data_IF_922119346044
#
_entry.id   IF_922119346044
#
_cell.length_a   1.000
_cell.length_b   1.000
_cell.length_c   1.000
_cell.angle_alpha   90.00
_cell.angle_beta   90.00
_cell.angle_gamma   90.00
#
_symmetry.space_group_name_H-M   'P 1'
#
loop_
_entity.id
_entity.type
_entity.pdbx_description
1 polymer ?
#
# COMPACT_ATOMS: atom_id res chain seq x y z
N UNK A 1 -5.87 37.81 -33.00
CA UNK A 1 -6.65 38.33 -33.89
C UNK A 1 -8.15 38.10 -33.56
N UNK A 2 -9.51 38.70 -33.37
CA UNK A 2 -10.61 37.97 -33.07
C UNK A 2 -10.75 37.59 -32.08
N UNK A 3 -12.20 37.80 -30.91
CA UNK A 3 -12.73 38.61 -30.53
C UNK A 3 -13.65 38.56 -29.55
N UNK A 4 -14.14 39.25 -29.12
CA UNK A 4 -14.87 39.48 -27.51
C UNK A 4 -16.17 39.28 -28.29
N UNK A 5 -16.88 38.84 -27.10
CA UNK A 5 -18.83 38.86 -26.99
C UNK A 5 -19.28 39.15 -25.52
N UNK A 6 -19.52 40.10 -25.22
CA UNK A 6 -20.21 40.71 -23.91
C UNK A 6 -21.60 40.45 -23.81
N UNK A 7 -21.94 39.52 -22.80
CA UNK A 7 -23.77 40.30 -22.39
C UNK A 7 -23.82 39.51 -20.50
N UNK A 8 -24.36 39.47 -19.48
CA UNK A 8 -24.58 40.74 -18.83
C UNK A 8 -25.27 40.58 -17.59
N UNK A 9 -25.41 41.36 -16.79
CA UNK A 9 -25.73 41.72 -15.44
C UNK A 9 -26.95 41.48 -15.07
N UNK A 10 -27.68 41.05 -14.09
CA UNK A 10 -29.10 41.05 -13.82
C UNK A 10 -29.13 40.92 -12.55
N UNK A 11 -29.02 41.78 -11.63
CA UNK A 11 -29.31 41.74 -9.73
C UNK A 11 -30.66 41.49 -9.74
N UNK A 12 -30.79 40.48 -8.81
CA UNK A 12 -31.79 40.60 -7.71
C UNK A 12 -32.90 40.11 -7.56
N UNK A 13 -33.48 38.61 -7.34
CA UNK A 13 -34.79 38.67 -6.36
C UNK A 13 -34.10 37.31 -5.55
N UNK A 14 -34.53 37.47 -4.32
CA UNK A 14 -34.19 36.21 -3.33
C UNK A 14 -35.43 36.24 -2.88
N UNK A 15 -35.43 34.83 -2.97
CA UNK A 15 -36.16 33.93 -1.57
C UNK A 15 -36.42 32.69 -1.81
N UNK A 16 -35.29 31.27 -1.06
CA UNK A 16 -36.56 30.50 -1.35
C UNK A 16 -35.31 29.34 -0.44
N UNK A 17 -34.68 29.38 0.44
CA UNK A 17 -34.85 28.42 1.78
C UNK A 17 -34.33 27.32 1.30
N UNK A 18 -32.58 27.30 1.17
CA UNK A 18 -32.03 25.83 1.17
C UNK A 18 -30.02 26.76 1.65
N UNK A 19 -30.03 26.84 2.46
CA UNK A 19 -28.31 26.75 2.72
C UNK A 19 -27.90 25.24 2.02
N UNK A 20 -27.05 25.92 1.19
CA UNK A 20 -25.70 24.90 0.91
C UNK A 20 -24.27 25.35 1.29
N UNK A 21 -23.91 24.97 2.16
CA UNK A 21 -22.57 25.52 2.02
C UNK A 21 -22.16 24.56 1.67
N UNK A 22 -21.42 24.90 0.09
CA UNK A 22 -20.58 24.33 -0.57
C UNK A 22 -18.89 24.06 -0.25
N UNK A 23 -18.74 22.38 0.31
CA UNK A 23 -17.61 22.24 0.91
C UNK A 23 -16.97 22.71 0.45
N UNK A 24 -15.10 23.43 0.87
CA UNK A 24 -13.98 24.10 -0.12
C UNK A 24 -13.37 23.14 -0.98
N UNK A 25 -13.39 24.10 -2.22
CA UNK A 25 -12.46 23.58 -2.98
C UNK A 25 -11.34 24.10 -3.01
N UNK A 26 -9.87 22.92 -3.07
CA UNK A 26 -9.25 23.61 -3.25
C UNK A 26 -8.53 24.04 -4.46
N UNK A 27 -8.40 25.44 -4.89
CA UNK A 27 -7.80 26.03 -6.32
C UNK A 27 -6.62 26.02 -6.21
N UNK A 28 -5.76 25.00 -7.04
CA UNK A 28 -4.64 24.67 -6.94
C UNK A 28 -4.20 26.03 -8.08
N UNK A 29 -3.67 26.97 -7.16
CA UNK A 29 -3.14 28.20 -7.72
C UNK A 29 -1.78 27.96 -8.10
N UNK A 30 -1.32 27.11 -9.12
CA UNK A 30 0.04 28.06 -9.53
C UNK A 30 -0.29 28.08 -11.42
N UNK A 31 -0.12 28.70 -11.58
CA UNK A 31 0.11 29.00 -12.81
C UNK A 31 1.20 28.11 -13.15
N UNK A 32 1.17 27.04 -14.01
CA UNK A 32 2.02 26.44 -14.87
C UNK A 32 2.19 27.39 -16.43
N UNK A 33 3.53 27.80 -15.69
CA UNK A 33 3.93 28.43 -17.34
C UNK A 33 4.79 27.02 -16.95
N UNK A 34 4.80 26.14 -18.48
CA UNK A 34 5.54 24.85 -18.52
C UNK A 34 6.91 25.39 -18.89
N UNK A 35 7.66 25.44 -18.06
CA UNK A 35 9.17 25.23 -18.29
C UNK A 35 9.44 23.61 -18.14
N UNK A 36 9.67 23.08 -19.49
CA UNK A 36 9.74 21.89 -19.50
C UNK A 36 11.30 21.73 -19.03
N UNK A 37 11.63 21.41 -17.45
CA UNK A 37 12.63 21.10 -16.92
C UNK A 37 12.65 19.17 -17.84
N UNK A 38 14.24 19.27 -17.84
CA UNK A 38 14.70 17.92 -18.69
C UNK A 38 13.88 16.89 -17.51
N UNK A 39 13.39 15.29 -17.78
CA UNK A 39 13.22 14.55 -16.62
C UNK A 39 14.43 14.35 -15.79
N UNK A 40 13.69 14.45 -14.44
CA UNK A 40 14.37 13.68 -13.65
C UNK A 40 15.87 12.55 -13.81
N UNK A 41 17.26 12.96 -13.77
CA UNK A 41 17.70 11.59 -13.72
C UNK A 41 17.28 10.52 -12.71
N UNK A 42 17.80 9.10 -12.65
CA UNK A 42 17.36 8.31 -11.98
C UNK A 42 18.28 8.11 -10.44
N UNK A 43 19.16 8.93 -10.89
CA UNK A 43 19.89 9.37 -9.25
C UNK A 43 19.19 9.92 -8.49
N UNK A 44 18.70 11.39 -9.17
CA UNK A 44 17.93 12.69 -8.76
C UNK A 44 16.63 11.07 -8.09
N UNK A 45 16.08 10.71 -8.99
CA UNK A 45 15.02 10.12 -8.44
C UNK A 45 15.02 9.16 -7.47
N UNK A 46 16.33 8.68 -7.11
CA UNK A 46 16.37 7.76 -6.04
C UNK A 46 16.62 8.84 -4.69
N UNK A 47 17.60 10.09 -4.93
CA UNK A 47 17.78 10.85 -3.60
C UNK A 47 16.11 11.64 -3.13
N UNK A 48 15.16 11.95 -4.28
CA UNK A 48 14.08 12.05 -3.83
C UNK A 48 13.31 11.52 -3.05
N UNK A 49 13.56 9.91 -3.23
CA UNK A 49 13.08 8.87 -2.53
C UNK A 49 13.64 8.67 -1.34
N UNK A 50 14.87 8.78 -1.21
CA UNK A 50 15.44 8.44 0.11
C UNK A 50 15.43 9.73 1.14
N UNK A 51 14.92 11.11 0.68
CA UNK A 51 14.68 12.38 1.32
C UNK A 51 13.48 12.39 1.77
N UNK A 52 12.25 11.81 0.69
CA UNK A 52 10.90 11.48 0.98
C UNK A 52 10.89 10.56 2.31
N UNK A 53 11.12 9.08 2.09
CA UNK A 53 11.77 8.38 3.34
C UNK A 53 12.24 8.96 4.76
N UNK A 54 13.11 10.07 4.56
CA UNK A 54 13.86 10.37 5.92
C UNK A 54 12.88 11.24 6.52
N UNK A 55 11.72 12.23 5.73
CA UNK A 55 10.76 12.71 6.32
C UNK A 55 9.56 12.33 6.41
N UNK A 56 9.14 10.91 6.43
CA UNK A 56 8.15 10.30 6.78
C UNK A 56 8.86 9.62 7.83
N UNK A 57 9.73 8.98 7.99
CA UNK A 57 9.78 8.37 9.10
C UNK A 57 10.67 9.08 10.55
N UNK A 58 11.03 10.58 10.01
CA UNK A 58 11.72 11.73 11.03
C UNK A 58 10.20 12.82 11.50
N UNK A 59 9.53 12.60 10.31
CA UNK A 59 8.20 13.92 10.88
C UNK A 59 6.88 13.29 10.52
N UNK A 60 6.54 12.23 10.02
CA UNK A 60 5.22 11.58 9.70
C UNK A 60 4.77 11.51 11.44
N UNK A 61 3.44 12.04 11.34
CA UNK A 61 2.73 12.06 12.55
C UNK A 61 2.16 10.25 12.80
N UNK A 62 2.84 9.69 11.98
CA UNK A 62 2.60 7.83 12.02
C UNK A 62 3.37 7.95 13.25
N UNK A 63 4.19 8.26 12.89
CA UNK A 63 5.72 8.04 14.04
C UNK A 63 5.30 8.74 15.76
N UNK A 64 4.36 10.24 15.20
CA UNK A 64 4.33 10.82 16.57
C UNK A 64 3.53 11.17 17.19
N UNK A 65 2.08 11.30 16.07
CA UNK A 65 0.79 10.99 16.90
C UNK A 65 0.27 9.99 17.13
N UNK A 66 0.60 8.95 15.94
CA UNK A 66 -0.09 7.25 16.04
C UNK A 66 0.52 6.42 17.21
N UNK A 67 2.13 6.50 18.09
CA UNK A 67 2.62 5.89 18.57
C UNK A 67 2.70 6.70 19.99
N UNK A 68 1.93 7.39 20.38
CA UNK A 68 1.59 8.18 21.76
C UNK A 68 1.43 6.97 23.03
N UNK A 69 1.81 7.71 23.81
CA UNK A 69 1.48 7.42 25.18
C UNK A 69 0.25 6.75 25.62
N UNK A 70 -0.92 6.55 25.03
CA UNK A 70 -1.91 6.84 25.84
C UNK A 70 -2.23 5.01 25.03
N UNK A 71 -2.03 4.68 23.85
CA UNK A 71 -2.29 3.74 22.73
C UNK A 71 -3.00 2.19 23.83
N UNK A 72 -4.31 2.15 23.25
CA UNK A 72 -4.74 0.81 23.29
C UNK A 72 -5.15 -0.32 22.07
N UNK A 73 -4.48 -0.84 22.09
CA UNK A 73 -5.27 -1.85 20.97
C UNK A 73 -7.39 -2.08 21.38
N UNK A 74 -7.32 -1.70 19.60
CA UNK A 74 -8.59 -2.17 19.11
C UNK A 74 -8.78 -2.72 17.82
N UNK A 75 -9.39 -4.01 17.99
CA UNK A 75 -9.76 -4.25 16.00
C UNK A 75 -10.29 -3.58 15.87
N UNK A 76 -9.89 -3.66 14.27
CA UNK A 76 -11.04 -2.82 13.22
C UNK A 76 -10.98 -1.52 13.40
N UNK A 77 -10.28 -0.72 14.58
CA UNK A 77 -9.87 0.70 14.26
C UNK A 77 -8.68 0.61 13.29
N UNK A 78 -8.97 1.81 12.06
CA UNK A 78 -8.30 2.18 11.24
C UNK A 78 -6.34 2.36 11.33
N UNK A 79 -6.16 0.79 11.47
CA UNK A 79 -5.13 0.28 10.46
C UNK A 79 -3.56 1.63 10.68
N UNK A 80 -3.39 1.90 11.55
CA UNK A 80 -2.18 3.06 11.93
C UNK A 80 -0.52 2.29 12.45
N UNK A 81 -0.97 2.15 13.51
CA UNK A 81 0.17 1.01 14.15
C UNK A 81 0.86 0.34 14.39
N UNK A 82 0.03 -0.97 13.22
CA UNK A 82 0.26 -2.07 12.52
C UNK A 82 1.19 -1.94 11.38
N UNK A 83 0.54 -0.91 10.75
CA UNK A 83 1.48 -0.74 9.47
C UNK A 83 2.45 0.19 9.87
N UNK A 84 2.45 1.33 10.74
CA UNK A 84 3.54 2.03 10.87
C UNK A 84 4.84 1.21 11.19
N UNK A 85 4.65 -0.73 11.99
CA UNK A 85 5.57 -1.31 11.82
C UNK A 85 6.26 -2.08 11.50
N UNK A 86 5.00 -2.27 9.95
CA UNK A 86 5.52 -2.99 8.77
C UNK A 86 6.48 -1.97 8.30
N UNK A 87 6.09 -0.80 7.98
CA UNK A 87 6.87 0.48 7.35
C UNK A 87 8.57 0.20 8.00
N UNK A 88 8.67 -0.04 9.27
CA UNK A 88 9.70 -0.03 10.61
C UNK A 88 10.30 -0.93 9.81
N UNK A 89 9.29 -2.19 9.24
CA UNK A 89 10.33 -3.75 9.01
C UNK A 89 10.64 -3.05 7.28
N UNK A 90 10.03 -3.01 7.00
CA UNK A 90 10.14 -2.75 5.14
C UNK A 90 11.18 -1.71 5.24
N UNK A 91 11.70 -0.52 5.44
CA UNK A 91 12.67 0.04 5.85
C UNK A 91 13.66 0.00 5.36
N UNK A 92 14.63 -1.84 5.58
CA UNK A 92 15.76 -2.25 4.82
C UNK A 92 16.60 -1.11 4.91
N UNK A 93 17.29 -0.37 5.67
CA UNK A 93 18.35 0.78 5.53
C UNK A 93 18.40 1.85 4.94
N UNK A 94 16.75 1.70 4.26
CA UNK A 94 17.28 3.54 3.51
C UNK A 94 16.90 4.86 4.26
N UNK A 95 16.32 4.82 5.62
CA UNK A 95 16.41 5.74 7.09
C UNK A 95 16.60 5.02 7.67
N UNK A 96 18.17 5.90 8.41
CA UNK A 96 18.91 5.11 9.43
C UNK A 96 17.95 6.32 10.90
N UNK A 97 17.26 5.15 11.47
CA UNK A 97 16.99 5.42 12.62
C UNK A 97 17.78 5.84 13.63
N UNK A 98 17.26 6.91 14.81
CA UNK A 98 18.24 7.28 16.01
C UNK A 98 18.12 6.35 17.13
N UNK A 99 19.00 6.35 18.03
CA UNK A 99 19.02 5.69 19.38
C UNK A 99 17.65 5.27 19.84
N UNK A 100 16.82 7.19 20.07
CA UNK A 100 16.01 7.43 20.99
C UNK A 100 14.85 6.39 19.82
N UNK A 101 14.83 6.46 18.44
CA UNK A 101 13.84 6.29 17.68
C UNK A 101 13.57 4.96 17.63
N UNK A 102 14.50 4.35 17.72
CA UNK A 102 14.67 2.87 17.51
C UNK A 102 14.19 2.47 19.13
N UNK A 103 14.17 3.06 20.48
CA UNK A 103 13.75 3.09 21.81
C UNK A 103 12.34 3.31 21.79
N UNK A 104 11.59 4.18 21.14
CA UNK A 104 10.68 4.76 21.03
C UNK A 104 9.87 3.34 20.04
N UNK A 105 9.92 2.95 19.14
CA UNK A 105 9.87 2.01 18.27
C UNK A 105 9.50 0.45 18.93
N UNK A 106 10.44 0.31 19.56
CA UNK A 106 10.61 -1.04 20.79
C UNK A 106 9.62 -1.03 21.67
N UNK A 107 9.58 0.33 22.56
CA UNK A 107 8.27 0.61 23.29
C UNK A 107 6.89 0.34 22.58
N UNK A 108 6.44 0.50 21.65
CA UNK A 108 5.61 0.75 21.07
C UNK A 108 5.03 -0.87 20.97
N UNK A 109 6.15 -1.23 19.86
CA UNK A 109 5.93 -2.51 19.89
C UNK A 109 5.82 -4.08 21.65
N UNK A 110 6.17 -3.16 22.32
CA UNK A 110 5.56 -3.78 24.01
C UNK A 110 4.21 -3.64 23.95
N UNK A 111 4.05 -2.30 23.97
CA UNK A 111 2.51 -1.74 24.15
C UNK A 111 1.79 -2.51 23.28
N UNK A 112 2.00 -2.60 21.99
CA UNK A 112 1.12 -3.38 21.00
C UNK A 112 1.05 -4.73 21.82
N UNK A 113 1.82 -5.67 21.70
CA UNK A 113 1.62 -6.90 22.45
C UNK A 113 0.68 -6.74 23.65
N UNK A 114 0.83 -5.82 24.35
CA UNK A 114 0.31 -5.97 26.18
C UNK A 114 -1.30 -5.51 25.90
N UNK A 115 -1.29 -4.83 25.37
CA UNK A 115 -2.80 -4.07 24.74
C UNK A 115 -3.44 -5.11 23.87
N UNK A 116 -3.00 -5.96 22.75
CA UNK A 116 -3.86 -7.27 22.25
C UNK A 116 -3.96 -8.05 23.07
N UNK A 117 -2.87 -8.48 24.55
CA UNK A 117 -3.13 -9.30 25.42
C UNK A 117 -3.89 -9.42 26.30
N UNK A 118 -4.70 -7.98 26.61
CA UNK A 118 -5.38 -7.51 27.34
C UNK A 118 -6.94 -7.69 26.99
N UNK A 119 -6.97 -7.13 25.47
CA UNK A 119 -8.40 -7.51 24.46
C UNK A 119 -8.60 -8.23 24.57
N UNK A 120 -7.93 -9.70 24.45
CA UNK A 120 -8.04 -10.59 24.43
C UNK A 120 -8.42 -11.94 25.71
N UNK A 121 -7.93 -11.28 26.50
CA UNK A 121 -8.60 -11.44 27.90
C UNK A 121 -10.18 -11.28 27.81
N UNK A 122 -10.69 -9.90 27.51
CA UNK A 122 -11.52 -9.94 27.70
C UNK A 122 -12.74 -10.37 26.53
N UNK A 123 -12.11 -10.28 25.25
CA UNK A 123 -12.39 -10.59 23.99
C UNK A 123 -11.53 -12.48 23.57
N UNK A 124 -12.16 -13.59 24.27
CA UNK A 124 -11.60 -14.80 24.35
C UNK A 124 -11.47 -15.41 22.98
N UNK A 125 -12.69 -15.10 22.15
CA UNK A 125 -12.78 -15.57 20.99
C UNK A 125 -13.46 -14.65 20.17
N UNK A 126 -13.44 -14.18 18.92
CA UNK A 126 -14.15 -13.08 18.90
C UNK A 126 -15.17 -13.60 18.00
N UNK A 127 -16.60 -13.13 18.17
CA UNK A 127 -17.49 -12.82 17.26
C UNK A 127 -17.16 -12.17 15.98
N UNK A 128 -17.97 -11.48 15.51
CA UNK A 128 -17.78 -10.49 13.96
C UNK A 128 -17.17 -9.39 14.46
N UNK A 129 -15.96 -9.38 15.33
CA UNK A 129 -15.28 -7.90 15.99
C UNK A 129 -13.95 -8.62 15.06
N UNK A 130 -13.64 -9.31 15.09
CA UNK A 130 -11.96 -10.05 14.78
C UNK A 130 -11.94 -10.01 13.80
N UNK A 131 -11.78 -9.52 12.27
CA UNK A 131 -11.86 -10.06 10.86
C UNK A 131 -10.68 -10.60 10.51
N UNK A 132 -10.77 -11.22 9.17
CA UNK A 132 -9.79 -11.97 8.59
C UNK A 132 -8.64 -11.49 8.56
N UNK A 133 -9.00 -9.94 7.88
CA UNK A 133 -8.26 -8.79 8.09
C UNK A 133 -6.94 -8.24 9.01
N UNK A 134 -7.70 -8.18 10.23
CA UNK A 134 -7.04 -8.35 11.51
C UNK A 134 -6.34 -9.37 11.74
N UNK A 135 -6.35 -10.40 11.54
CA UNK A 135 -5.35 -11.89 11.88
C UNK A 135 -4.35 -11.41 10.69
N UNK A 136 -4.18 -11.12 9.55
CA UNK A 136 -2.90 -11.02 8.67
C UNK A 136 -2.35 -9.41 8.99
N UNK A 137 -3.01 -8.71 9.50
CA UNK A 137 -2.46 -7.02 9.85
C UNK A 137 -1.90 -7.25 11.39
N UNK A 138 -2.26 -8.17 11.95
CA UNK A 138 -1.22 -8.73 13.30
C UNK A 138 -0.10 -9.63 12.86
N UNK A 139 -0.01 -10.55 12.49
CA UNK A 139 0.66 -11.46 11.48
C UNK A 139 2.08 -10.67 11.00
N UNK A 140 1.42 -9.69 9.99
CA UNK A 140 2.46 -9.02 9.41
C UNK A 140 3.31 -7.81 10.35
N UNK A 141 2.65 -7.15 11.34
CA UNK A 141 3.03 -6.00 12.70
C UNK A 141 4.36 -7.31 13.36
N UNK A 142 3.82 -8.52 13.60
CA UNK A 142 4.93 -9.50 14.70
C UNK A 142 5.88 -9.87 13.76
N UNK A 143 5.60 -9.79 12.71
CA UNK A 143 6.38 -10.48 11.65
C UNK A 143 7.64 -9.02 11.51
N UNK A 144 7.41 -7.70 11.09
CA UNK A 144 8.05 -6.88 10.87
C UNK A 144 9.06 -6.49 12.41
N UNK A 145 8.30 -7.02 13.85
CA UNK A 145 8.82 -6.50 14.80
C UNK A 145 10.14 -7.83 14.89
N UNK A 146 10.34 -9.05 13.75
CA UNK A 146 10.70 -10.01 14.72
C UNK A 146 10.44 -10.92 15.70
N UNK A 147 8.86 -10.62 16.02
CA UNK A 147 8.42 -11.40 16.90
C UNK A 147 8.14 -12.87 16.67
N UNK A 148 8.47 -13.65 17.57
CA UNK A 148 7.93 -15.46 16.88
C UNK A 148 6.33 -15.20 17.44
N UNK A 149 5.42 -15.19 16.37
CA UNK A 149 4.09 -15.44 16.94
C UNK A 149 3.30 -16.97 17.73
N UNK A 150 4.19 -17.81 17.87
CA UNK A 150 4.15 -19.15 18.61
C UNK A 150 4.50 -18.24 19.72
N UNK A 151 5.03 -17.19 20.09
CA UNK A 151 5.31 -17.05 21.95
C UNK A 151 4.07 -16.15 21.94
N UNK A 152 3.58 -15.92 20.90
CA UNK A 152 1.72 -15.25 21.46
C UNK A 152 0.69 -16.36 22.09
N UNK A 153 0.65 -16.70 23.16
CA UNK A 153 -0.16 -18.23 23.88
C UNK A 153 -1.64 -17.87 23.98
N UNK A 154 -1.88 -16.18 23.80
CA UNK A 154 -3.48 -16.13 24.20
C UNK A 154 -4.28 -16.26 22.75
N UNK A 155 -3.18 -16.33 21.34
CA UNK A 155 -4.17 -16.32 20.08
C UNK A 155 -3.30 -17.47 19.41
N UNK A 156 -3.56 -18.65 18.63
CA UNK A 156 -2.85 -18.90 17.50
C UNK A 156 -3.05 -18.97 16.52
N UNK A 157 -2.54 -17.61 16.00
CA UNK A 157 -2.71 -16.43 14.67
C UNK A 157 -2.27 -16.99 13.19
N UNK A 158 -1.03 -18.04 13.36
CA UNK A 158 -0.99 -18.76 12.34
C UNK A 158 -1.66 -20.50 12.29
N UNK A 159 -2.34 -20.46 13.04
CA UNK A 159 -3.52 -21.58 13.04
C UNK A 159 -4.98 -20.55 12.47
N UNK A 160 -5.47 -19.94 12.69
CA UNK A 160 -7.00 -19.06 12.12
C UNK A 160 -6.04 -18.58 10.89
N UNK A 161 -5.52 -18.22 10.58
CA UNK A 161 -5.08 -17.96 9.51
C UNK A 161 -5.35 -19.01 8.11
N UNK A 162 -4.55 -20.18 8.82
CA UNK A 162 -4.77 -21.78 8.19
C UNK A 162 -5.94 -21.96 7.89
N UNK A 163 -6.89 -21.83 8.60
CA UNK A 163 -8.26 -22.30 8.93
C UNK A 163 -9.26 -22.45 7.25
N UNK A 164 -9.87 -23.41 6.93
CA UNK A 164 -10.79 -23.44 5.84
C UNK A 164 -11.39 -22.66 5.14
N UNK A 165 -12.37 -21.59 6.25
CA UNK A 165 -13.15 -20.70 6.49
C UNK A 165 -12.38 -19.19 6.65
N UNK A 166 -11.60 -19.23 6.15
CA UNK A 166 -10.57 -18.24 6.66
C UNK A 166 -10.93 -17.07 5.36
N UNK A 167 -11.06 -15.47 5.86
CA UNK A 167 -11.41 -14.65 4.98
C UNK A 167 -13.22 -14.77 4.24
N UNK A 168 -13.88 -15.96 4.60
CA UNK A 168 -15.15 -16.10 4.54
C UNK A 168 -16.60 -15.28 4.95
N UNK A 169 -15.85 -14.23 5.83
CA UNK A 169 -16.31 -13.57 6.98
C UNK A 169 -16.86 -12.29 6.19
N UNK A 170 -16.77 -11.87 4.55
CA UNK A 170 -17.49 -10.94 4.08
C UNK A 170 -16.61 -9.85 3.79
N UNK A 171 -14.89 -10.17 4.57
CA UNK A 171 -13.81 -8.80 4.12
C UNK A 171 -13.23 -9.08 2.80
N UNK A 172 -13.37 -8.22 2.35
CA UNK A 172 -12.53 -8.10 0.95
C UNK A 172 -11.47 -8.50 0.73
N UNK A 173 -10.84 -7.93 1.70
CA UNK A 173 -9.17 -7.80 1.98
C UNK A 173 -8.98 -9.27 3.19
N UNK A 174 -9.65 -9.69 3.34
CA UNK A 174 -10.01 -11.27 4.39
C UNK A 174 -8.47 -12.16 4.01
N UNK A 175 -8.87 -12.99 2.75
CA UNK A 175 -8.29 -13.74 2.36
C UNK A 175 -6.74 -13.48 1.77
N UNK A 176 -6.49 -12.11 0.86
CA UNK A 176 -5.72 -11.45 0.38
C UNK A 176 -4.44 -11.51 1.66
N UNK A 177 -4.72 -10.39 3.32
CA UNK A 177 -3.80 -10.08 3.94
C UNK A 177 -3.59 -11.22 4.56
N UNK A 178 -4.47 -12.32 4.52
CA UNK A 178 -3.71 -13.93 5.78
C UNK A 178 -2.75 -14.23 4.66
N UNK A 179 -2.61 -13.88 3.22
CA UNK A 179 -1.81 -14.61 2.13
C UNK A 179 -0.07 -13.89 2.05
N UNK A 180 -0.43 -12.84 2.26
CA UNK A 180 0.56 -11.19 2.63
C UNK A 180 1.37 -11.81 3.80
N UNK A 181 0.73 -12.12 4.83
CA UNK A 181 0.94 -12.55 6.08
C UNK A 181 1.97 -13.41 6.48
N UNK A 182 1.36 -14.57 5.85
CA UNK A 182 1.74 -15.86 6.14
C UNK A 182 3.29 -15.98 5.21
N UNK A 183 3.43 -15.10 4.64
CA UNK A 183 4.40 -15.30 3.05
C UNK A 183 5.61 -14.03 3.47
N UNK A 184 4.96 -13.39 4.30
CA UNK A 184 5.99 -12.07 5.11
C UNK A 184 6.97 -12.68 6.07
N UNK A 185 7.00 -14.07 6.34
CA UNK A 185 7.56 -14.61 7.42
C UNK A 185 8.05 -16.13 7.07
N UNK A 186 7.15 -16.10 5.66
CA UNK A 186 7.24 -18.04 5.25
C UNK A 186 6.67 -18.98 6.15
N UNK A 187 6.26 -18.48 6.80
CA UNK A 187 5.33 -19.36 7.64
C UNK A 187 4.17 -20.59 7.08
N UNK A 188 4.58 -21.76 7.64
CA UNK A 188 3.83 -23.14 7.12
C UNK A 188 2.46 -22.85 8.00
N UNK A 189 1.48 -23.35 6.94
CA UNK A 189 0.08 -23.42 7.59
C UNK A 189 0.21 -24.88 8.02
N UNK A 190 -1.46 -24.37 9.18
CA UNK A 190 -0.94 -25.76 9.64
C UNK A 190 -1.88 -26.74 8.67
N UNK A 191 -1.94 -28.16 9.09
CA UNK A 191 -1.94 -29.33 8.56
C UNK A 191 -3.55 -29.69 9.19
N UNK A 192 -4.59 -30.26 8.44
CA UNK A 192 -5.67 -30.99 9.01
C UNK A 192 -6.70 -31.07 8.01
N UNK A 193 -7.93 -31.75 8.00
CA UNK A 193 -9.01 -31.33 7.75
C UNK A 193 -9.89 -30.05 7.64
N UNK A 194 -9.38 -29.40 9.10
CA UNK A 194 -10.45 -28.36 9.38
C UNK A 194 -9.37 -26.84 8.54
N UNK A 195 -8.06 -27.50 8.00
CA UNK A 195 -7.06 -26.31 7.47
C UNK A 195 -6.57 -26.23 6.09
N UNK A 196 -6.55 -25.48 5.63
CA UNK A 196 -5.90 -25.07 4.42
C UNK A 196 -4.90 -25.97 3.78
N UNK A 197 -4.78 -26.60 3.36
CA UNK A 197 -3.59 -27.26 2.51
C UNK A 197 -2.87 -26.26 2.02
N UNK A 198 -0.85 -25.77 2.72
CA UNK A 198 -0.30 -25.00 2.18
C UNK A 198 -0.25 -25.26 0.50
N UNK A 199 -1.03 -25.59 -0.15
CA UNK A 199 -1.06 -25.60 -1.71
C UNK A 199 -1.69 -24.50 -2.76
N UNK A 200 -2.71 -23.73 -1.60
CA UNK A 200 -3.60 -23.49 -2.59
C UNK A 200 -3.75 -22.22 -3.52
N UNK A 201 -2.48 -21.27 -3.29
CA UNK A 201 -2.25 -19.54 -4.17
C UNK A 201 -2.06 -19.96 -5.22
N UNK A 202 -1.14 -21.09 -5.78
CA UNK A 202 -0.52 -21.22 -6.98
C UNK A 202 -1.64 -22.18 -7.50
N UNK A 203 -1.63 -23.33 -6.53
CA UNK A 203 -2.46 -24.76 -7.59
C UNK A 203 -4.14 -23.75 -7.77
N UNK A 204 -4.86 -23.27 -7.19
CA UNK A 204 -6.11 -22.59 -7.28
C UNK A 204 -6.12 -21.31 -7.81
N UNK A 205 -4.76 -20.78 -8.45
CA UNK A 205 -4.71 -19.57 -8.75
C UNK A 205 -5.54 -19.83 -10.23
N UNK A 206 -6.76 -19.41 -9.96
CA UNK A 206 -7.99 -19.40 -11.35
C UNK A 206 -8.48 -17.85 -11.36
N UNK A 207 -7.78 -16.56 -11.35
CA UNK A 207 -8.27 -15.20 -11.68
C UNK A 207 -8.17 -15.55 -13.35
N UNK A 208 -9.37 -14.57 -13.83
CA UNK A 208 -9.07 -14.29 -15.08
C UNK A 208 -8.13 -13.35 -15.27
N UNK A 209 -8.02 -12.72 -16.41
CA UNK A 209 -7.11 -11.57 -17.26
C UNK A 209 -7.93 -10.74 -16.56
N UNK A 210 -7.50 -9.41 -16.57
CA UNK A 210 -8.06 -8.21 -16.71
C UNK A 210 -8.46 -7.78 -17.94
N UNK A 211 -9.54 -6.82 -17.75
CA UNK A 211 -9.50 -5.61 -19.00
C UNK A 211 -9.47 -4.27 -18.23
N UNK A 212 -8.54 -3.33 -18.67
CA UNK A 212 -9.01 -2.28 -18.56
C UNK A 212 -8.46 -1.19 -19.38
N UNK A 213 -9.19 0.17 -19.35
CA UNK A 213 -9.16 0.78 -20.61
C UNK A 213 -8.85 2.10 -20.34
N UNK A 214 -7.88 3.01 -21.12
CA UNK A 214 -7.39 4.68 -20.73
C UNK A 214 -8.93 5.18 -20.13
N UNK A 215 -10.34 4.58 -20.37
CA UNK A 215 -11.29 5.48 -19.46
C UNK A 215 -11.62 4.58 -18.21
N UNK A 216 -11.16 3.34 -17.81
CA UNK A 216 -11.34 2.73 -17.05
C UNK A 216 -10.86 3.51 -15.67
N UNK A 217 -10.99 3.76 -14.26
CA UNK A 217 -10.57 4.16 -13.45
C UNK A 217 -9.81 2.78 -12.60
N UNK A 218 -8.89 2.46 -12.51
CA UNK A 218 -8.24 1.77 -12.07
C UNK A 218 -8.72 2.46 -10.65
N UNK A 219 -8.96 1.11 -9.82
CA UNK A 219 -9.51 0.98 -8.73
C UNK A 219 -8.31 0.07 -7.68
N UNK A 220 -8.25 0.27 -6.32
CA UNK A 220 -7.47 0.60 -5.30
C UNK A 220 -7.68 -1.49 -4.97
N UNK A 221 -8.81 -1.60 -4.99
CA UNK A 221 -9.33 -2.87 -5.05
C UNK A 221 -8.59 -4.23 -5.77
N UNK A 222 -8.69 -3.89 -7.38
CA UNK A 222 -8.14 -4.20 -8.44
C UNK A 222 -6.67 -4.57 -8.19
N UNK A 223 -5.61 -3.58 -7.36
CA UNK A 223 -4.71 -3.99 -7.19
C UNK A 223 -4.10 -4.59 -5.99
N UNK A 224 -4.53 -4.47 -5.24
CA UNK A 224 -4.77 -5.03 -4.17
C UNK A 224 -4.90 -6.46 -3.80
N UNK A 225 -5.86 -7.26 -4.53
CA UNK A 225 -5.75 -8.32 -4.53
C UNK A 225 -5.10 -9.29 -5.24
N UNK A 226 -4.18 -8.83 -5.59
CA UNK A 226 -3.70 -9.60 -7.21
C UNK A 226 -2.17 -8.90 -6.30
N UNK A 227 -1.82 -8.21 -5.52
CA UNK A 227 -0.51 -8.37 -4.55
C UNK A 227 0.22 -9.22 -4.13
N UNK A 228 -1.04 -10.28 -2.84
CA UNK A 228 -0.53 -11.30 -2.71
C UNK A 228 -0.03 -12.29 -3.86
N UNK A 229 -0.31 -12.59 -4.65
CA UNK A 229 -0.02 -13.30 -5.76
C UNK A 229 1.63 -12.83 -6.23
N UNK A 230 2.16 -11.77 -6.41
CA UNK A 230 3.73 -11.27 -6.72
C UNK A 230 4.56 -12.29 -6.58
N UNK A 231 4.93 -13.09 -5.26
CA UNK A 231 5.85 -14.16 -4.61
C UNK A 231 5.65 -14.89 -5.87
N UNK A 232 4.84 -15.33 -6.50
CA UNK A 232 4.63 -16.15 -7.12
C UNK A 232 4.86 -16.34 -8.49
N UNK A 233 5.04 -14.38 -8.92
CA UNK A 233 4.95 -14.40 -10.25
C UNK A 233 6.38 -14.75 -10.75
N UNK A 234 6.90 -15.43 -11.95
CA UNK A 234 8.02 -16.39 -12.22
C UNK A 234 7.60 -15.78 -14.14
N UNK A 235 8.73 -14.49 -14.41
CA UNK A 235 8.24 -14.37 -15.79
C UNK A 235 9.34 -15.18 -16.74
N UNK A 236 9.85 -16.48 -16.40
CA UNK A 236 10.53 -17.18 -17.11
C UNK A 236 9.65 -18.77 -16.92
N UNK A 237 8.44 -18.77 -16.35
CA UNK A 237 7.33 -20.25 -16.15
C UNK A 237 6.92 -20.14 -17.93
N UNK A 238 6.25 -21.66 -18.02
CA UNK A 238 6.46 -21.82 -18.92
C UNK A 238 5.23 -22.92 -18.70
N UNK A 239 4.19 -23.34 -20.22
CA UNK A 239 3.23 -23.96 -20.05
C UNK A 239 4.04 -25.45 -19.35
N UNK A 240 2.89 -26.21 -18.50
CA UNK A 240 3.12 -26.97 -17.31
C UNK A 240 3.89 -26.62 -16.38
N UNK A 241 3.97 -25.47 -15.89
CA UNK A 241 4.77 -25.00 -14.61
C UNK A 241 3.71 -24.64 -13.82
N UNK A 242 3.82 -24.86 -12.47
CA UNK A 242 2.24 -24.06 -11.53
C UNK A 242 2.35 -22.85 -11.92
N UNK A 243 3.35 -21.75 -11.85
CA UNK A 243 3.22 -20.86 -11.83
C UNK A 243 2.89 -19.62 -13.29
N UNK A 244 2.64 -20.77 -14.23
CA UNK A 244 2.16 -20.86 -15.40
C UNK A 244 1.22 -19.59 -15.57
N UNK A 245 0.22 -19.84 -14.62
CA UNK A 245 -1.41 -18.85 -14.97
C UNK A 245 -0.87 -17.74 -14.31
N UNK A 246 -0.04 -17.76 -13.46
CA UNK A 246 0.04 -16.25 -12.48
C UNK A 246 0.98 -15.63 -13.25
N UNK A 247 1.95 -16.07 -14.53
CA UNK A 247 2.75 -15.52 -14.80
C UNK A 247 1.88 -14.70 -16.09
N UNK A 248 0.79 -15.61 -17.13
CA UNK A 248 -0.34 -14.76 -18.03
C UNK A 248 -0.77 -13.66 -17.47
N UNK A 249 -1.48 -13.76 -16.09
CA UNK A 249 -1.76 -12.63 -15.73
C UNK A 249 -1.40 -11.30 -14.96
N UNK A 250 -0.28 -11.52 -14.34
CA UNK A 250 0.39 -10.54 -14.41
C UNK A 250 0.99 -9.67 -15.52
N UNK A 251 1.49 -10.92 -16.39
CA UNK A 251 1.45 -10.06 -17.93
C UNK A 251 0.80 -9.59 -18.53
N UNK A 252 -0.37 -9.86 -18.67
CA UNK A 252 -1.69 -9.25 -18.99
C UNK A 252 -1.91 -7.75 -18.36
N UNK A 253 -1.74 -7.93 -16.60
CA UNK A 253 -1.96 -7.15 -15.65
C UNK A 253 -0.94 -5.89 -15.65
N UNK A 254 0.19 -5.97 -16.54
CA UNK A 254 1.04 -4.65 -16.49
C UNK A 254 1.38 -4.39 -17.96
N UNK A 255 0.49 -4.83 -18.91
CA UNK A 255 -0.17 -4.30 -19.99
C UNK A 255 -1.30 -3.75 -19.99
N UNK A 256 -2.16 -3.95 -18.96
CA UNK A 256 -3.64 -3.13 -19.12
C UNK A 256 -3.34 -1.77 -17.81
N UNK A 257 -2.58 -2.06 -17.19
CA UNK A 257 -1.89 -1.07 -16.29
C UNK A 257 -1.49 0.03 -17.27
N UNK A 258 0.10 -0.39 -18.17
CA UNK A 258 0.63 0.72 -18.74
C UNK A 258 -0.98 1.07 -20.01
N UNK A 259 -1.43 0.79 -20.52
CA UNK A 259 -2.83 1.20 -21.32
C UNK A 259 -3.91 2.00 -20.25
N UNK A 260 -3.95 1.95 -19.10
CA UNK A 260 -4.57 2.41 -18.20
C UNK A 260 -4.25 3.78 -17.41
N UNK A 261 -3.05 4.16 -17.73
CA UNK A 261 -2.13 5.33 -17.14
C UNK A 261 -2.57 6.62 -17.56
N UNK A 262 -2.81 7.53 -17.05
CA UNK A 262 -3.53 8.60 -17.49
C UNK A 262 -2.17 9.34 -18.35
N UNK A 263 -2.06 10.60 -18.95
CA UNK A 263 -1.36 11.44 -19.80
C UNK A 263 -0.21 12.23 -18.48
N UNK A 264 -1.08 12.22 -17.01
CA UNK A 264 -0.03 13.26 -16.28
C UNK A 264 0.60 12.18 -15.78
N UNK A 265 0.48 10.79 -16.01
CA UNK A 265 1.80 9.71 -15.30
C UNK A 265 0.66 8.95 -14.18
N UNK A 266 -0.42 9.32 -13.61
CA UNK A 266 -1.02 9.05 -12.06
C UNK A 266 -1.98 7.90 -12.81
N UNK A 267 -2.55 6.76 -11.83
CA UNK A 267 -3.79 5.77 -11.65
C UNK A 267 -4.89 5.90 -11.12
N UNK A 268 -5.80 6.76 -11.85
CA UNK A 268 -7.06 6.92 -10.98
C UNK A 268 -6.45 8.08 -10.08
N UNK A 269 -6.73 8.07 -8.82
CA UNK A 269 -6.34 9.18 -7.31
C UNK A 269 -5.15 8.39 -6.86
N UNK A 270 -4.04 9.49 -6.27
CA UNK A 270 -2.61 9.25 -5.60
C UNK A 270 -2.99 8.31 -4.93
N UNK A 271 -3.68 7.88 -4.41
CA UNK A 271 -3.78 6.63 -3.05
C UNK A 271 -4.13 5.29 -4.48
N UNK A 272 -4.63 5.09 -5.31
CA UNK A 272 -4.87 4.25 -6.42
C UNK A 272 -3.30 4.26 -7.13
N UNK A 273 -2.60 5.26 -7.26
CA UNK A 273 -1.47 5.63 -8.02
C UNK A 273 -0.50 4.68 -7.25
N UNK A 274 -0.23 4.86 -5.22
CA UNK A 274 0.74 4.33 -4.68
C UNK A 274 0.96 2.44 -4.74
N UNK A 275 -0.76 2.18 -5.13
CA UNK A 275 -0.86 0.64 -5.08
C UNK A 275 -0.52 -0.28 -6.22
N UNK A 276 -0.94 0.75 -7.32
CA UNK A 276 -0.26 0.29 -8.80
C UNK A 276 1.45 0.19 -8.73
N UNK A 277 2.26 1.19 -7.77
CA UNK A 277 3.33 1.27 -7.99
C UNK A 277 3.89 0.31 -6.80
N UNK A 278 3.35 0.12 -5.82
CA UNK A 278 3.37 -1.22 -5.00
C UNK A 278 3.51 -2.41 -5.77
N UNK A 279 2.66 -2.73 -6.43
CA UNK A 279 2.00 -3.83 -7.63
C UNK A 279 2.82 -4.16 -8.41
N UNK A 280 3.25 -2.74 -9.11
CA UNK A 280 4.48 -2.88 -10.39
C UNK A 280 5.90 -2.69 -9.95
N UNK A 281 5.96 -2.55 -8.75
CA UNK A 281 7.52 -2.94 -8.40
C UNK A 281 7.59 -4.21 -7.72
N UNK A 282 6.74 -4.71 -7.44
CA UNK A 282 6.63 -5.91 -6.61
C UNK A 282 7.03 -7.09 -7.92
N UNK A 283 6.43 -6.90 -9.54
CA UNK A 283 6.52 -7.42 -10.24
C UNK A 283 8.26 -7.23 -10.74
N UNK A 284 8.92 -6.39 -10.27
CA UNK A 284 10.26 -5.87 -10.78
C UNK A 284 10.28 -5.12 -12.08
N UNK A 285 9.29 -4.20 -11.62
CA UNK A 285 9.03 -3.20 -13.15
C UNK A 285 9.58 -2.21 -12.80
N UNK A 286 10.59 -1.30 -13.37
CA UNK A 286 11.60 -0.39 -12.90
C UNK A 286 11.16 0.84 -13.26
N UNK A 287 10.13 1.33 -12.89
CA UNK A 287 9.14 2.56 -13.06
C UNK A 287 9.86 4.04 -13.23
N UNK A 288 11.57 4.12 -12.98
CA UNK A 288 12.77 4.94 -13.66
C UNK A 288 12.27 4.79 -14.92
N UNK A 289 12.71 4.26 -15.52
CA UNK A 289 13.35 3.83 -16.87
C UNK A 289 11.96 2.63 -17.63
N UNK A 290 11.11 2.48 -17.36
CA UNK A 290 9.83 1.57 -18.37
C UNK A 290 9.24 2.39 -18.95
N UNK A 291 9.69 2.40 -20.13
CA UNK A 291 8.87 3.36 -21.35
C UNK A 291 7.53 3.16 -21.60
N UNK A 292 6.84 1.97 -20.83
CA UNK A 292 5.59 1.79 -20.81
C UNK A 292 4.54 2.75 -19.93
N UNK A 293 5.48 3.08 -18.77
CA UNK A 293 4.83 3.50 -17.84
C UNK A 293 5.15 4.93 -17.87
N UNK A 294 6.12 5.33 -18.80
CA UNK A 294 6.06 7.12 -19.09
C UNK A 294 5.15 7.66 -19.84
N UNK A 295 4.33 8.74 -19.59
CA UNK A 295 3.31 9.42 -20.20
C UNK A 295 4.14 10.71 -20.41
N UNK A 296 3.68 11.79 -21.30
CA UNK A 296 4.14 12.82 -21.68
C UNK A 296 4.96 13.04 -20.65
N UNK A 297 6.87 12.51 -20.48
CA UNK A 297 7.23 12.57 -19.90
C UNK A 297 7.36 12.69 -18.29
N UNK A 298 5.97 11.44 -17.78
CA UNK A 298 5.39 11.75 -16.24
C UNK A 298 5.75 10.02 -16.30
N UNK A 299 5.78 9.70 -14.79
CA UNK A 299 5.95 8.79 -14.32
C UNK A 299 5.07 8.68 -13.00
N UNK A 300 4.35 7.60 -12.94
CA UNK A 300 3.58 7.29 -11.57
C UNK A 300 4.44 7.99 -9.83
N UNK A 301 5.76 7.75 -10.28
CA UNK A 301 6.65 8.20 -8.96
C UNK A 301 6.70 9.68 -8.73
N UNK A 302 6.92 10.21 -9.82
CA UNK A 302 6.55 11.97 -9.39
C UNK A 302 6.30 12.15 -9.15
N UNK A 303 4.29 11.82 -9.21
CA UNK A 303 3.01 12.15 -8.55
C UNK A 303 3.51 11.69 -7.15
N UNK A 304 3.32 10.76 -6.37
CA UNK A 304 4.02 10.31 -4.97
C UNK A 304 4.98 11.51 -4.53
N UNK A 305 6.40 11.50 -4.93
CA UNK A 305 7.12 12.39 -4.83
C UNK A 305 6.99 13.55 -4.53
N UNK A 306 5.91 14.62 -5.35
CA UNK A 306 5.08 15.23 -5.60
C UNK A 306 4.85 16.06 -4.38
N UNK A 307 4.44 15.04 -3.34
CA UNK A 307 3.65 15.38 -2.67
C UNK A 307 4.44 15.85 -0.62
N UNK A 308 5.94 15.31 -1.52
CA UNK A 308 6.65 16.23 -0.51
C UNK A 308 7.58 17.91 -0.29
N UNK A 309 7.04 18.50 0.84
CA UNK A 309 7.46 19.80 0.61
C UNK A 309 8.46 19.47 1.43
N UNK A 310 9.83 19.30 0.70
CA UNK A 310 11.46 19.58 0.73
C UNK A 310 11.43 20.94 2.00
N UNK A 311 10.86 21.75 1.82
CA UNK A 311 11.22 23.40 2.04
C UNK A 311 10.45 22.97 3.70
N UNK A 312 9.14 22.88 3.93
CA UNK A 312 8.64 22.47 5.56
C UNK A 312 9.29 21.04 5.99
N UNK A 313 9.61 20.15 4.97
CA UNK A 313 9.97 18.97 6.15
C UNK A 313 9.02 18.10 6.14
N UNK A 314 8.31 18.38 5.48
CA UNK A 314 6.42 17.85 5.48
C UNK A 314 5.97 17.12 4.42
N UNK A 315 5.60 16.02 4.61
CA UNK A 315 4.55 15.06 3.16
C UNK A 315 3.20 15.61 3.51
N UNK A 316 2.22 16.11 2.55
CA UNK A 316 0.90 16.48 2.36
C UNK A 316 0.13 15.47 1.95
N UNK A 317 -0.94 15.73 2.60
CA UNK A 317 -2.22 13.98 2.63
C UNK A 317 -1.91 13.33 3.96
N UNK A 318 -3.13 12.61 3.92
CA UNK A 318 -3.41 11.61 5.38
C UNK A 318 -3.46 10.48 4.95
N UNK A 319 -1.92 10.07 3.83
CA UNK A 319 -1.70 8.88 3.40
C UNK A 319 -0.70 7.92 3.11
N UNK A 320 0.48 8.91 4.27
CA UNK A 320 1.64 8.98 4.38
C UNK A 320 2.34 7.53 4.26
N UNK A 321 1.32 6.74 4.75
CA UNK A 321 2.60 4.80 4.70
C UNK A 321 2.39 4.51 3.80
N UNK A 322 1.22 4.81 2.59
CA UNK A 322 1.01 3.99 1.62
C UNK A 322 1.97 4.51 0.21
N UNK A 323 2.05 5.86 0.82
CA UNK A 323 3.04 6.83 -0.40
C UNK A 323 4.52 6.27 -0.06
N UNK A 324 5.04 5.60 1.44
CA UNK A 324 6.40 5.61 1.80
C UNK A 324 6.62 4.06 1.18
N UNK A 325 5.57 2.66 1.60
CA UNK A 325 5.43 1.62 0.58
C UNK A 325 6.00 1.59 -0.51
N UNK A 326 5.40 2.77 -1.48
CA UNK A 326 5.26 2.39 -2.69
C UNK A 326 6.87 3.27 -3.09
N UNK A 327 7.28 4.02 -2.26
CA UNK A 327 8.77 4.43 -2.83
C UNK A 327 10.04 3.49 -2.16
N UNK A 328 9.41 2.75 -0.73
CA UNK A 328 10.39 1.76 -0.23
C UNK A 328 10.33 0.44 -1.20
N UNK A 329 9.09 -0.16 -2.18
CA UNK A 329 9.11 -0.89 -3.08
C UNK A 329 9.92 -0.59 -4.58
N UNK A 330 10.09 0.99 -4.40
CA UNK A 330 10.63 0.80 -5.93
C UNK A 330 12.11 0.93 -6.06
N UNK A 331 12.89 1.94 -4.37
CA UNK A 331 13.95 1.38 -4.34
C UNK A 331 15.02 0.06 -4.28
N UNK A 332 13.85 -0.67 -3.51
CA UNK A 332 14.24 -2.51 -3.88
C UNK A 332 13.99 -2.91 -5.26
N UNK A 333 13.41 -2.61 -5.99
CA UNK A 333 14.14 -2.99 -7.56
C UNK A 333 15.02 -1.85 -7.98
N UNK A 334 14.91 -0.79 -7.64
CA UNK A 334 16.49 -0.21 -8.17
C UNK A 334 17.65 -0.91 -7.49
N UNK A 335 17.56 -1.37 -6.10
CA UNK A 335 18.51 -2.25 -5.76
C UNK A 335 18.68 -3.59 -6.29
N UNK A 336 17.87 -3.85 -7.59
CA UNK A 336 17.98 -5.32 -7.67
C UNK A 336 17.35 -6.78 -7.56
N UNK A 337 16.04 -6.38 -6.52
CA UNK A 337 15.39 -6.92 -5.72
C UNK A 337 14.07 -7.27 -6.70
N UNK A 338 13.43 -8.59 -6.75
CA UNK A 338 11.97 -8.70 -6.94
C UNK A 338 10.85 -9.56 -6.65
N UNK A 339 9.91 -9.66 -6.75
CA UNK A 339 8.80 -10.55 -6.11
C UNK A 339 8.59 -10.12 -4.26
N UNK A 340 8.72 -11.05 -3.48
CA UNK A 340 8.13 -10.94 -1.79
C UNK A 340 9.72 -10.06 -2.02
N UNK A 341 11.07 -10.24 -1.97
CA UNK A 341 11.61 -8.83 -1.57
C UNK A 341 11.18 -7.46 -1.71
N UNK A 342 10.99 -7.28 -3.22
CA UNK A 342 10.22 -5.93 -3.26
C UNK A 342 8.81 -5.54 -2.29
N UNK A 343 8.25 -6.89 -1.88
CA UNK A 343 6.83 -6.46 -1.72
C UNK A 343 6.72 -6.44 -0.32
N UNK A 344 7.22 -6.98 0.17
CA UNK A 344 7.79 -7.27 2.10
C UNK A 344 8.94 -6.77 2.25
#
# INVERSE_FOLDING_TARGET
MFNSVILGDTDGVTANKYTLSVKRSYEVKADMNEVELPPPSQDELVQQMKDYLNVYFKNSPVVKEKWGDDYTYHPGGFECIEWGFVDCGLNDGYVEFTEEQKENIKHNWSKFLDGLREYLKENPVPNNDFKSTTYGEILLAMTAMGYNPDDFKELDIIGEISRNDFGTDGMYMGTPRGIIAMDSGGYEYKEGSDYRSWRPVVEEFNEEPIELSPQTTVNDFTTMYAQPYIPYYNPDAKEGDPEYKIKLYFDNFIEQLSIAQHSDGRFGNVWTTDQVVILLAGLGVDLTTDSRFIKNGHTPLEIILRTLDTEAGEISGNLKHQHAQAVMSMLKVLDGRKNIETFL
#
